data_IF_684825811040
#
_entry.id   IF_684825811040
#
_cell.length_a   1.000
_cell.length_b   1.000
_cell.length_c   1.000
_cell.angle_alpha   90.00
_cell.angle_beta   90.00
_cell.angle_gamma   90.00
#
_symmetry.space_group_name_H-M   'P 1'
#
loop_
_entity.id
_entity.type
_entity.pdbx_description
1 polymer ?
#
# COMPACT_ATOMS: atom_id res chain seq x y z
N UNK A 1 -39.95 46.78 -24.33
CA UNK A 1 -39.11 45.59 -25.73
C UNK A 1 -38.14 46.08 -25.46
N UNK A 2 -37.21 44.64 -25.09
CA UNK A 2 -37.49 43.50 -25.42
C UNK A 2 -36.58 42.30 -24.86
N UNK A 3 -37.21 41.59 -23.92
CA UNK A 3 -36.38 40.02 -23.85
C UNK A 3 -35.80 40.55 -21.85
N UNK A 4 -35.71 39.98 -21.03
CA UNK A 4 -37.09 39.38 -20.43
C UNK A 4 -37.35 38.15 -20.98
N UNK A 5 -36.85 37.17 -21.89
CA UNK A 5 -37.32 36.31 -22.03
C UNK A 5 -36.43 34.72 -22.50
N UNK A 6 -35.14 35.08 -21.91
CA UNK A 6 -34.41 33.99 -21.72
C UNK A 6 -34.13 33.42 -20.33
N UNK A 7 -34.50 34.14 -19.53
CA UNK A 7 -35.08 33.66 -17.98
C UNK A 7 -36.37 32.30 -18.20
N UNK A 8 -36.01 31.82 -19.20
CA UNK A 8 -36.83 30.59 -19.65
C UNK A 8 -36.27 29.26 -20.13
N UNK A 9 -35.47 28.55 -18.81
CA UNK A 9 -35.83 28.01 -18.55
C UNK A 9 -34.93 27.01 -18.03
N UNK A 10 -34.86 26.24 -17.02
CA UNK A 10 -34.53 25.07 -16.16
C UNK A 10 -32.60 25.27 -16.16
N UNK A 11 -31.94 25.44 -15.19
CA UNK A 11 -31.76 23.91 -14.53
C UNK A 11 -30.78 24.43 -13.25
N UNK A 12 -31.24 23.98 -11.99
CA UNK A 12 -30.69 23.61 -10.59
C UNK A 12 -30.12 24.61 -10.06
N UNK A 13 -30.56 25.19 -9.08
CA UNK A 13 -29.61 25.49 -7.95
C UNK A 13 -27.89 25.08 -7.10
N UNK A 14 -28.08 26.51 -7.32
CA UNK A 14 -26.75 27.06 -7.11
C UNK A 14 -27.17 27.27 -5.67
N UNK A 15 -26.50 26.71 -4.67
CA UNK A 15 -26.59 27.05 -3.09
C UNK A 15 -25.71 25.66 -2.67
N UNK A 16 -24.47 26.31 -2.83
CA UNK A 16 -23.13 26.22 -1.59
C UNK A 16 -22.52 27.23 -1.51
N UNK A 17 -22.65 28.08 -0.68
CA UNK A 17 -22.11 28.52 0.06
C UNK A 17 -21.56 28.55 1.44
N UNK A 18 -20.30 28.54 1.70
CA UNK A 18 -19.60 28.49 2.80
C UNK A 18 -19.41 27.50 4.07
N UNK A 19 -18.57 26.87 3.93
CA UNK A 19 -17.85 27.40 5.38
C UNK A 19 -16.43 26.79 5.14
N UNK A 20 -15.64 27.77 5.07
CA UNK A 20 -13.93 27.85 5.72
C UNK A 20 -13.64 28.45 6.49
N UNK A 21 -13.64 28.10 7.72
CA UNK A 21 -12.85 28.18 9.05
C UNK A 21 -11.58 27.65 8.61
N UNK A 22 -10.57 28.03 8.58
CA UNK A 22 -8.55 26.98 8.67
C UNK A 22 -8.41 26.59 9.95
N UNK A 23 -7.17 25.83 9.77
CA UNK A 23 -6.49 25.60 10.06
C UNK A 23 -5.19 25.18 9.32
N UNK A 24 -3.98 25.86 8.84
CA UNK A 24 -3.11 25.33 7.76
C UNK A 24 -2.19 24.58 8.52
N UNK A 25 -2.25 22.68 8.27
CA UNK A 25 -1.27 22.03 7.99
C UNK A 25 -1.11 21.24 6.86
N UNK A 26 -0.55 21.11 6.08
CA UNK A 26 -0.07 19.97 5.14
C UNK A 26 0.52 18.83 5.20
N UNK A 27 -0.08 17.53 4.95
CA UNK A 27 0.59 16.72 5.12
C UNK A 27 -0.08 15.33 6.12
N UNK A 28 -0.68 14.28 5.79
CA UNK A 28 -0.30 12.68 6.08
C UNK A 28 -0.65 12.60 7.97
N UNK A 29 -1.89 12.55 8.30
CA UNK A 29 -1.68 11.17 8.97
C UNK A 29 -3.16 11.06 8.99
N UNK A 30 -3.53 9.65 8.05
CA UNK A 30 -4.47 8.50 8.46
C UNK A 30 -3.67 7.58 7.93
N UNK A 31 -2.90 6.78 8.76
CA UNK A 31 -2.29 5.62 7.84
C UNK A 31 -3.24 4.55 7.92
N UNK A 32 -3.63 4.14 6.47
CA UNK A 32 -3.96 2.67 6.43
C UNK A 32 -2.62 2.38 6.58
N UNK A 33 -2.42 1.79 7.94
CA UNK A 33 -1.49 0.87 8.66
C UNK A 33 -2.36 -0.42 8.59
N UNK A 34 -3.73 -0.52 7.56
CA UNK A 34 -4.08 -1.74 7.75
C UNK A 34 -3.01 -2.87 7.55
N UNK A 35 -2.58 -3.71 8.49
CA UNK A 35 -1.85 -5.18 8.36
C UNK A 35 -2.82 -5.73 8.00
N UNK A 36 -2.77 -5.54 6.46
CA UNK A 36 -3.27 -6.94 5.39
C UNK A 36 -1.81 -7.69 5.96
N UNK A 37 -1.85 -8.31 6.14
CA UNK A 37 -0.91 -9.28 6.58
C UNK A 37 -0.25 -9.68 5.17
N UNK A 38 0.60 -9.53 4.39
CA UNK A 38 1.09 -9.31 3.23
C UNK A 38 1.78 -11.07 2.72
N UNK A 39 0.60 -11.69 2.00
CA UNK A 39 0.59 -13.03 2.09
C UNK A 39 1.85 -13.34 1.46
N UNK A 40 2.93 -13.83 1.83
CA UNK A 40 4.26 -14.24 1.18
C UNK A 40 4.01 -15.06 0.21
N UNK A 41 4.74 -14.30 -1.27
CA UNK A 41 4.35 -15.35 -2.44
C UNK A 41 5.13 -16.28 -2.28
N UNK A 42 5.77 -16.89 -1.89
CA UNK A 42 6.79 -18.01 -1.13
C UNK A 42 6.09 -18.65 -0.13
N UNK A 43 6.43 -20.57 -0.55
CA UNK A 43 5.93 -21.40 0.11
C UNK A 43 7.21 -22.00 0.86
N UNK A 44 7.79 -21.99 0.64
CA UNK A 44 9.30 -22.09 1.07
C UNK A 44 10.52 -21.15 1.52
N UNK A 45 10.98 -20.79 2.60
CA UNK A 45 12.17 -20.08 2.98
C UNK A 45 13.36 -20.15 1.92
N UNK A 46 13.60 -19.07 1.57
CA UNK A 46 14.61 -18.93 0.40
C UNK A 46 16.01 -19.17 1.15
N UNK A 47 15.91 -18.94 2.71
CA UNK A 47 17.36 -19.33 3.07
C UNK A 47 17.54 -20.47 3.25
N UNK A 48 16.83 -21.42 4.35
CA UNK A 48 16.79 -22.88 4.77
C UNK A 48 16.02 -23.15 3.93
N UNK A 49 15.52 -23.22 3.20
CA UNK A 49 14.14 -24.60 1.68
C UNK A 49 13.35 -25.07 3.34
N UNK A 50 12.91 -24.70 4.43
CA UNK A 50 11.67 -24.85 5.08
C UNK A 50 10.64 -24.44 4.85
N UNK A 51 9.29 -24.89 5.19
CA UNK A 51 8.21 -24.17 4.94
C UNK A 51 8.04 -22.67 6.07
N UNK A 52 7.08 -21.85 4.99
CA UNK A 52 6.96 -20.63 5.64
C UNK A 52 6.32 -20.66 6.31
N UNK A 53 6.44 -19.78 7.84
CA UNK A 53 6.11 -19.88 8.85
C UNK A 53 5.50 -18.78 9.04
N UNK A 54 4.14 -18.02 9.57
CA UNK A 54 2.97 -16.84 9.18
C UNK A 54 3.56 -16.56 10.95
N UNK A 55 4.05 -17.24 11.58
CA UNK A 55 4.67 -16.30 12.86
C UNK A 55 5.85 -15.79 12.52
N UNK A 56 6.95 -16.28 11.52
CA UNK A 56 8.23 -15.74 10.91
C UNK A 56 7.94 -14.36 10.57
N UNK A 57 9.34 -13.49 10.77
CA UNK A 57 9.07 -12.11 9.92
C UNK A 57 9.20 -11.97 8.45
N UNK A 58 8.94 -11.33 7.87
CA UNK A 58 8.80 -10.81 6.49
C UNK A 58 9.28 -9.80 5.95
N UNK A 59 9.88 -9.91 4.90
CA UNK A 59 10.23 -8.67 4.08
C UNK A 59 9.73 -8.58 3.08
N UNK A 60 9.67 -7.11 2.27
CA UNK A 60 9.32 -6.74 1.13
C UNK A 60 10.48 -6.63 -0.13
N UNK A 61 10.46 -7.00 -0.88
CA UNK A 61 11.37 -7.53 -1.92
C UNK A 61 11.14 -7.62 -3.18
N UNK A 62 11.24 -6.67 -4.41
CA UNK A 62 10.94 -5.97 -5.61
C UNK A 62 9.01 -5.89 -5.59
N UNK A 63 8.12 -4.93 -4.51
CA UNK A 63 7.66 -4.78 -4.64
C UNK A 63 6.64 -6.68 -3.92
N UNK A 64 7.10 -7.31 -3.59
CA UNK A 64 6.55 -9.01 -3.35
C UNK A 64 6.52 -8.46 -1.76
N UNK A 65 6.21 -9.46 -0.98
CA UNK A 65 6.51 -9.79 0.30
C UNK A 65 7.20 -11.68 0.40
N UNK A 66 7.69 -11.54 1.19
CA UNK A 66 8.98 -12.94 1.36
C UNK A 66 8.96 -13.29 2.40
N UNK A 67 8.12 -14.69 2.74
CA UNK A 67 8.44 -15.23 3.98
C UNK A 67 9.33 -16.00 4.16
N UNK A 68 9.57 -16.33 5.77
CA UNK A 68 10.35 -17.24 6.08
C UNK A 68 10.31 -18.46 6.93
N UNK A 69 10.96 -18.98 7.61
CA UNK A 69 10.41 -20.64 8.51
C UNK A 69 11.06 -20.17 9.75
N UNK A 70 11.99 -19.15 9.76
CA UNK A 70 12.16 -18.57 11.77
C UNK A 70 12.49 -17.55 11.42
N UNK A 71 13.14 -17.16 12.64
CA UNK A 71 13.71 -15.45 13.21
C UNK A 71 14.62 -15.39 12.46
N UNK A 72 15.66 -14.66 12.08
CA UNK A 72 16.70 -14.50 11.36
C UNK A 72 17.07 -14.32 10.40
N UNK A 73 16.40 -15.20 9.78
CA UNK A 73 16.36 -15.46 8.31
C UNK A 73 15.76 -14.34 6.95
N UNK A 74 15.76 -13.10 7.61
CA UNK A 74 14.90 -11.85 7.04
C UNK A 74 16.28 -11.67 6.89
N UNK A 75 17.45 -11.22 7.99
CA UNK A 75 18.96 -10.47 8.07
C UNK A 75 19.36 -11.21 7.09
N UNK A 76 19.19 -12.76 7.18
CA UNK A 76 20.11 -13.37 6.18
C UNK A 76 19.78 -13.18 4.58
N UNK A 77 18.62 -12.77 4.23
CA UNK A 77 18.33 -12.33 3.24
C UNK A 77 18.70 -11.19 2.75
N UNK A 78 18.31 -10.10 3.37
CA UNK A 78 18.83 -8.79 3.01
C UNK A 78 20.38 -8.68 2.59
N UNK A 79 20.96 -9.41 3.98
CA UNK A 79 22.38 -9.65 3.67
C UNK A 79 23.13 -10.01 2.42
N UNK A 80 22.27 -10.75 1.47
CA UNK A 80 22.56 -11.21 0.09
C UNK A 80 22.56 -10.11 -0.87
N UNK A 81 23.37 -10.44 -2.22
CA UNK A 81 22.89 -9.73 -3.17
C UNK A 81 21.67 -9.78 -3.83
N UNK A 82 21.17 -8.75 -4.89
CA UNK A 82 20.13 -9.10 -5.18
C UNK A 82 19.82 -10.23 -6.03
N UNK A 83 21.13 -10.37 -6.88
CA UNK A 83 21.09 -11.88 -7.31
C UNK A 83 21.03 -13.46 -7.00
N UNK A 84 21.88 -13.08 -5.90
CA UNK A 84 21.36 -14.18 -5.00
C UNK A 84 19.73 -14.23 -4.67
N UNK A 85 19.32 -13.50 -3.90
CA UNK A 85 18.08 -13.10 -3.42
C UNK A 85 16.91 -13.61 -4.55
N UNK A 86 17.12 -13.12 -5.89
CA UNK A 86 16.53 -13.33 -7.28
C UNK A 86 16.28 -15.22 -7.59
N UNK A 87 17.87 -15.83 -7.21
CA UNK A 87 17.98 -17.40 -7.62
C UNK A 87 17.21 -18.56 -6.52
N UNK A 88 17.45 -17.59 -4.99
CA UNK A 88 16.94 -18.48 -4.07
C UNK A 88 14.77 -18.40 -3.85
N UNK A 89 14.78 -16.93 -5.03
CA UNK A 89 13.40 -16.85 -4.95
C UNK A 89 12.62 -17.32 -6.23
N UNK A 90 13.30 -17.66 -6.98
CA UNK A 90 12.87 -18.75 -8.58
C UNK A 90 13.08 -20.57 -8.16
N UNK A 91 13.11 -20.56 -6.72
CA UNK A 91 13.39 -22.23 -6.85
C UNK A 91 12.59 -22.87 -5.84
#
# INVERSE_FOLDING_TARGET
MQFVRTFSVLSLSVVFAAVAAGCSDSSMETGNASATAAVPVNEKCPIMGGKVSEDASTVEWNGMTIGFCCDGCDDKFLALSDEEKAEKLAL
#
